data_IF_317971123072
#
_entry.id   IF_317971123072
#
_cell.length_a   1.000
_cell.length_b   1.000
_cell.length_c   1.000
_cell.angle_alpha   90.00
_cell.angle_beta   90.00
_cell.angle_gamma   90.00
#
_symmetry.space_group_name_H-M   'P 1'
#
loop_
_entity.id
_entity.type
_entity.pdbx_description
1 polymer ?
#
# COMPACT_ATOMS: atom_id res chain seq x y z
N UNK A 1 -14.37 9.88 4.01
CA UNK A 1 -13.20 8.81 4.63
C UNK A 1 -13.26 7.18 4.50
N UNK A 2 -14.54 6.61 4.11
CA UNK A 2 -14.79 5.75 3.59
C UNK A 2 -14.87 5.44 1.57
N UNK A 3 -15.03 6.51 0.97
CA UNK A 3 -15.48 6.54 -0.35
C UNK A 3 -14.19 6.43 -0.59
N UNK A 4 -13.02 6.65 -0.31
CA UNK A 4 -11.73 7.26 -0.81
C UNK A 4 -11.10 5.61 -0.99
N UNK A 5 -11.48 4.52 -0.59
CA UNK A 5 -10.98 2.98 -0.22
C UNK A 5 -11.90 2.10 -1.40
N UNK A 6 -12.89 2.67 -2.02
CA UNK A 6 -13.46 2.00 -3.44
C UNK A 6 -11.54 1.19 -4.21
N UNK A 7 -11.63 0.68 -3.81
CA UNK A 7 -10.34 -0.70 -3.62
C UNK A 7 -10.51 -0.72 -5.77
N UNK A 8 -9.13 0.06 -6.26
CA UNK A 8 -8.78 -0.40 -7.09
C UNK A 8 -8.40 -1.94 -7.22
N UNK A 9 -10.10 -2.57 -7.68
CA UNK A 9 -10.82 -4.14 -6.53
C UNK A 9 -9.61 -5.04 -6.82
N UNK A 10 -9.90 -6.05 -6.03
CA UNK A 10 -9.55 -7.33 -5.98
C UNK A 10 -9.76 -7.70 -8.02
N UNK A 11 -10.15 -6.57 -8.80
CA UNK A 11 -10.62 -7.17 -9.93
C UNK A 11 -9.91 -6.56 -10.83
N UNK A 12 -8.59 -6.09 -10.55
CA UNK A 12 -6.88 -5.45 -11.27
C UNK A 12 -6.23 -6.76 -10.87
N UNK A 13 -5.04 -6.73 -12.02
CA UNK A 13 -4.02 -7.86 -12.27
C UNK A 13 -3.01 -7.74 -11.21
N UNK A 14 -2.22 -8.69 -10.95
CA UNK A 14 -1.01 -8.42 -10.27
C UNK A 14 -0.85 -7.20 -10.42
N UNK A 15 -0.25 -7.58 -11.80
CA UNK A 15 0.90 -6.39 -12.62
C UNK A 15 0.46 -4.91 -12.17
N UNK A 16 -1.13 -4.77 -12.32
CA UNK A 16 -1.30 -3.09 -11.88
C UNK A 16 -1.72 -3.23 -10.69
N UNK A 17 -1.60 -4.53 -9.89
CA UNK A 17 -1.62 -4.35 -8.24
C UNK A 17 0.14 -3.72 -7.87
N UNK A 18 0.99 -4.45 -8.89
CA UNK A 18 2.45 -3.54 -8.59
C UNK A 18 2.84 -1.89 -8.99
N UNK A 19 1.98 -1.72 -10.08
CA UNK A 19 1.84 -0.42 -10.53
C UNK A 19 1.44 0.52 -9.66
N UNK A 20 0.28 0.14 -8.93
CA UNK A 20 -0.29 0.96 -8.19
C UNK A 20 0.34 1.41 -6.82
N UNK A 21 1.03 -0.17 -6.30
CA UNK A 21 1.74 0.58 -5.00
C UNK A 21 3.04 0.86 -5.26
N UNK A 22 3.64 0.70 -6.38
CA UNK A 22 4.51 1.77 -6.76
C UNK A 22 4.01 3.40 -7.04
N UNK A 23 3.51 3.67 -7.60
CA UNK A 23 2.38 5.13 -7.43
C UNK A 23 2.10 5.41 -6.29
N UNK A 24 1.58 4.72 -5.16
CA UNK A 24 1.39 5.54 -4.26
C UNK A 24 2.31 5.65 -3.02
N UNK A 25 3.23 4.38 -3.10
CA UNK A 25 4.86 4.08 -2.66
C UNK A 25 5.77 5.61 -2.90
N UNK A 26 5.57 5.95 -4.43
CA UNK A 26 6.25 6.96 -4.52
C UNK A 26 6.79 8.52 -3.22
N UNK A 27 5.64 8.54 -2.40
CA UNK A 27 5.74 9.67 -1.58
C UNK A 27 7.40 9.14 -0.62
N UNK A 28 7.77 8.14 -0.59
CA UNK A 28 8.63 7.79 0.72
C UNK A 28 10.04 8.07 0.36
N UNK A 29 10.47 8.79 -0.85
CA UNK A 29 11.34 9.29 -1.88
C UNK A 29 11.27 11.30 -1.05
N UNK A 30 10.21 11.67 -1.34
CA UNK A 30 9.95 12.59 -0.52
C UNK A 30 10.46 13.00 0.89
N UNK A 31 10.23 11.81 1.60
CA UNK A 31 10.89 11.67 3.08
C UNK A 31 11.60 11.64 3.43
N UNK A 32 12.69 11.36 1.96
CA UNK A 32 13.90 11.16 2.25
C UNK A 32 14.70 11.99 3.08
N UNK A 33 15.42 11.98 4.26
CA UNK A 33 16.34 13.03 4.75
C UNK A 33 17.90 13.06 4.48
N UNK A 34 18.43 13.95 4.21
CA UNK A 34 19.97 13.66 3.85
C UNK A 34 20.71 13.35 4.96
N UNK A 35 19.89 13.75 6.43
CA UNK A 35 20.76 13.67 7.62
C UNK A 35 20.18 12.68 8.74
N UNK A 36 18.95 12.33 8.14
CA UNK A 36 17.92 12.24 9.10
C UNK A 36 17.93 10.63 9.70
N UNK A 37 18.19 10.47 10.80
CA UNK A 37 17.48 8.94 11.70
C UNK A 37 16.01 9.39 11.72
N UNK A 38 15.59 8.06 10.90
CA UNK A 38 14.23 8.01 11.02
C UNK A 38 13.58 7.42 12.39
N UNK A 39 13.07 8.32 13.73
CA UNK A 39 13.03 8.02 14.64
C UNK A 39 11.14 7.90 14.91
N UNK A 40 10.90 8.17 16.28
CA UNK A 40 9.33 7.61 16.58
C UNK A 40 8.59 7.99 16.06
N UNK A 41 8.49 9.74 16.09
CA UNK A 41 7.86 10.86 15.08
C UNK A 41 7.71 10.40 14.12
N UNK A 42 9.18 10.20 13.19
CA UNK A 42 8.62 9.97 11.92
C UNK A 42 7.74 8.54 11.55
N UNK A 43 7.75 7.48 12.34
CA UNK A 43 6.89 6.56 12.19
C UNK A 43 5.55 6.71 12.83
N UNK A 44 4.91 7.90 13.65
CA UNK A 44 3.81 8.06 13.79
C UNK A 44 3.36 9.38 12.77
N UNK A 45 4.00 9.83 12.03
CA UNK A 45 3.36 10.99 10.96
C UNK A 45 3.43 9.97 9.56
N UNK A 46 3.97 8.78 9.60
CA UNK A 46 4.06 7.92 8.16
C UNK A 46 3.27 6.72 8.40
N UNK A 47 2.69 6.39 9.62
CA UNK A 47 2.54 4.83 9.53
C UNK A 47 1.00 4.41 8.56
N UNK A 48 0.33 5.47 8.09
CA UNK A 48 -0.77 5.16 7.44
C UNK A 48 -0.87 4.73 5.95
N UNK A 49 0.71 5.01 5.39
CA UNK A 49 1.53 4.38 4.47
C UNK A 49 1.28 2.99 3.97
N UNK A 50 2.10 2.32 5.33
CA UNK A 50 2.38 0.94 5.32
C UNK A 50 1.23 0.20 5.88
N UNK A 51 0.33 0.61 6.31
CA UNK A 51 -0.94 0.10 6.85
C UNK A 51 -1.63 -0.18 5.55
N UNK A 52 -2.26 1.37 5.26
CA UNK A 52 -2.71 0.77 3.50
C UNK A 52 -2.47 0.18 2.68
N UNK A 53 -1.42 -0.52 2.23
CA UNK A 53 -0.50 -1.34 1.55
C UNK A 53 -0.51 -2.67 2.04
N UNK A 54 -0.49 -2.76 3.35
CA UNK A 54 -0.69 -3.71 4.04
C UNK A 54 -2.04 -4.51 4.00
N UNK A 55 -2.93 -3.84 4.62
CA UNK A 55 -4.76 -4.12 4.11
C UNK A 55 -4.90 -4.61 2.37
N UNK A 56 -4.26 -3.74 1.74
CA UNK A 56 -4.41 -3.77 0.09
C UNK A 56 -3.99 -5.04 -0.24
N UNK A 57 -2.55 -5.31 -0.01
CA UNK A 57 -1.90 -6.53 -0.19
C UNK A 57 -2.79 -7.89 0.23
N UNK A 58 -3.22 -7.78 1.60
CA UNK A 58 -4.13 -8.41 2.39
C UNK A 58 -5.51 -9.21 1.38
N UNK A 59 -6.09 -8.42 0.62
CA UNK A 59 -7.14 -8.49 -0.14
C UNK A 59 -7.15 -9.30 -1.52
N UNK A 60 -5.90 -8.98 -1.92
CA UNK A 60 -5.45 -9.19 -3.37
C UNK A 60 -4.45 -10.51 -2.96
N UNK A 61 -3.90 -10.95 -1.80
CA UNK A 61 -3.33 -12.26 -1.76
C UNK A 61 -4.86 -12.85 -2.02
N UNK A 62 -6.13 -12.64 -1.03
CA UNK A 62 -7.01 -13.78 -0.70
C UNK A 62 -7.88 -13.63 -2.13
N UNK A 63 -7.85 -13.01 -3.00
CA UNK A 63 -8.76 -12.80 -4.48
C UNK A 63 -7.40 -13.67 -5.24
N UNK A 64 -6.32 -13.78 -4.76
CA UNK A 64 -5.64 -14.75 -5.91
C UNK A 64 -5.78 -16.53 -5.20
N UNK A 65 -6.31 -16.33 -3.80
CA UNK A 65 -6.31 -17.63 -3.05
C UNK A 65 -7.39 -18.61 -3.93
N UNK A 66 -8.65 -17.47 -3.90
CA UNK A 66 -10.17 -17.54 -4.21
C UNK A 66 -9.96 -18.12 -5.27
N UNK A 67 -9.02 -17.20 -6.37
CA UNK A 67 -9.03 -17.97 -7.65
C UNK A 67 -8.52 -19.42 -8.23
N UNK A 68 -7.45 -19.27 -7.11
CA UNK A 68 -6.84 -21.07 -7.15
C UNK A 68 -7.52 -21.85 -6.83
N UNK A 69 -8.54 -21.65 -5.95
CA UNK A 69 -8.74 -22.57 -4.68
C UNK A 69 -10.43 -22.43 -4.44
N UNK A 70 -11.13 -21.23 -4.85
CA UNK A 70 -12.80 -21.46 -4.62
C UNK A 70 -13.42 -21.93 -5.87
#
# INVERSE_FOLDING_TARGET
MWEVFAVAGADATPREWLHETAVACRVIYDWQRADGTYGKQFVTDTYLLPECQLILASYRLAAVLNDLFG
#
